data_IF_590114702631
#
_entry.id   IF_590114702631
#
_cell.length_a   1.000
_cell.length_b   1.000
_cell.length_c   1.000
_cell.angle_alpha   90.00
_cell.angle_beta   90.00
_cell.angle_gamma   90.00
#
_symmetry.space_group_name_H-M   'P 1'
#
loop_
_entity.id
_entity.type
_entity.pdbx_description
1 polymer ?
#
# COMPACT_ATOMS: atom_id res chain seq x y z
N UNK A 1 38.33 9.23 34.57
CA UNK A 1 37.77 10.21 34.32
C UNK A 1 36.41 10.19 34.60
N UNK A 2 35.04 11.25 35.29
CA UNK A 2 33.49 11.00 36.11
C UNK A 2 33.08 11.28 34.58
N UNK A 3 32.04 10.83 35.03
CA UNK A 3 30.43 10.80 34.07
C UNK A 3 30.24 12.57 34.31
N UNK A 4 30.05 13.09 33.24
CA UNK A 4 29.46 14.34 33.43
C UNK A 4 28.17 14.84 33.94
N UNK A 5 27.66 13.78 33.10
CA UNK A 5 25.95 13.14 33.50
C UNK A 5 25.44 13.22 35.06
N UNK A 6 25.96 11.83 35.59
CA UNK A 6 26.03 11.28 36.88
C UNK A 6 27.03 11.25 38.09
N UNK A 7 28.23 11.56 37.69
CA UNK A 7 29.13 11.66 38.49
C UNK A 7 30.29 10.67 38.87
N UNK A 8 29.75 9.35 38.13
CA UNK A 8 29.92 8.03 38.34
C UNK A 8 31.73 7.88 37.22
N UNK A 9 32.60 7.00 37.99
CA UNK A 9 33.94 7.10 37.77
C UNK A 9 33.71 6.00 36.75
N UNK A 10 34.23 6.18 35.64
CA UNK A 10 34.36 5.43 34.23
C UNK A 10 35.64 4.84 33.98
N UNK A 11 35.19 4.02 33.62
CA UNK A 11 36.59 2.81 33.24
C UNK A 11 37.50 3.52 32.08
N UNK A 12 38.77 3.16 31.97
CA UNK A 12 39.48 4.06 30.91
C UNK A 12 39.25 3.48 29.94
N UNK A 13 39.25 4.21 28.65
CA UNK A 13 38.70 4.18 27.11
C UNK A 13 37.02 4.28 27.09
N UNK A 14 36.27 4.04 28.27
CA UNK A 14 34.93 4.14 28.29
C UNK A 14 34.22 4.94 27.11
N UNK A 15 33.53 4.69 25.52
CA UNK A 15 33.00 5.51 25.65
C UNK A 15 31.29 6.10 25.73
N UNK A 16 31.31 5.33 26.94
CA UNK A 16 29.56 5.67 27.51
C UNK A 16 29.60 5.27 28.61
N UNK A 17 28.72 5.87 29.60
CA UNK A 17 28.67 5.39 31.16
C UNK A 17 28.14 4.50 31.27
N UNK A 18 28.47 3.14 32.13
CA UNK A 18 27.54 2.08 32.43
C UNK A 18 26.21 2.30 33.22
N UNK A 19 26.25 3.45 33.77
CA UNK A 19 25.40 3.87 34.98
C UNK A 19 24.56 4.44 34.52
N UNK A 20 24.16 5.86 33.42
CA UNK A 20 23.37 6.30 32.74
C UNK A 20 23.31 6.71 31.47
N UNK A 21 24.19 5.93 30.64
CA UNK A 21 24.22 5.38 29.17
C UNK A 21 24.84 7.21 28.52
N UNK A 22 25.28 7.77 29.16
CA UNK A 22 25.40 9.16 28.85
C UNK A 22 27.02 8.67 27.96
N UNK A 23 27.19 9.63 26.61
CA UNK A 23 28.39 9.49 26.02
C UNK A 23 29.15 10.45 26.68
N UNK A 24 30.79 9.44 26.50
CA UNK A 24 32.13 10.17 27.00
C UNK A 24 32.86 11.18 26.25
N UNK A 25 32.59 12.22 26.23
CA UNK A 25 33.28 13.03 24.91
C UNK A 25 34.92 13.11 25.30
N UNK A 26 35.50 12.32 24.05
CA UNK A 26 36.95 12.55 24.08
C UNK A 26 37.36 14.00 23.58
N UNK A 27 38.10 14.93 23.71
CA UNK A 27 38.68 15.88 23.06
C UNK A 27 39.47 15.70 22.83
N UNK A 28 39.33 15.70 20.72
CA UNK A 28 40.29 15.07 19.96
C UNK A 28 41.10 16.46 19.50
N UNK A 29 42.53 16.42 19.20
CA UNK A 29 42.60 18.24 18.96
C UNK A 29 43.36 17.94 17.47
N UNK A 30 42.82 19.23 17.37
CA UNK A 30 42.92 19.56 15.48
C UNK A 30 44.04 19.26 14.53
N UNK A 31 44.20 18.64 13.61
CA UNK A 31 45.46 18.57 12.66
C UNK A 31 46.06 19.60 11.95
N UNK A 32 46.84 19.66 11.57
CA UNK A 32 48.20 21.14 11.69
C UNK A 32 47.78 21.57 10.13
N UNK A 33 47.33 22.62 9.44
CA UNK A 33 47.54 23.19 8.13
C UNK A 33 49.03 22.81 7.18
N UNK A 34 49.44 22.49 6.77
CA UNK A 34 50.39 22.36 5.82
C UNK A 34 50.36 23.00 4.51
N UNK A 35 51.21 24.43 4.37
CA UNK A 35 51.09 25.27 3.04
C UNK A 35 52.70 25.09 2.29
N UNK A 36 52.87 23.89 1.29
CA UNK A 36 53.69 24.56 0.20
C UNK A 36 55.47 24.36 0.08
N UNK A 37 55.96 24.30 -0.59
CA UNK A 37 56.25 24.29 -2.54
C UNK A 37 56.73 23.24 -3.04
N UNK A 38 56.39 23.16 -4.28
CA UNK A 38 56.70 21.79 -5.60
C UNK A 38 58.33 22.21 -5.63
N UNK A 39 58.50 21.47 -6.24
CA UNK A 39 59.89 21.27 -6.93
C UNK A 39 59.82 20.05 -7.74
N UNK A 40 60.38 19.92 -9.26
CA UNK A 40 59.78 19.04 -10.26
C UNK A 40 60.94 17.94 -10.46
N UNK A 41 60.91 16.21 -9.79
CA UNK A 41 61.86 15.44 -10.43
C UNK A 41 61.00 14.07 -11.12
N UNK A 42 61.28 13.96 -11.87
CA UNK A 42 61.89 12.66 -13.41
C UNK A 42 60.55 11.41 -12.69
N UNK A 43 60.53 10.97 -14.43
CA UNK A 43 59.92 9.99 -14.90
C UNK A 43 60.23 8.49 -14.10
N UNK A 44 59.15 8.55 -13.81
CA UNK A 44 59.76 6.64 -13.50
C UNK A 44 58.41 5.50 -13.60
N UNK A 45 58.49 4.68 -14.67
CA UNK A 45 57.44 3.84 -15.26
C UNK A 45 55.81 3.24 -13.83
N UNK A 46 55.41 3.42 -14.63
CA UNK A 46 54.02 2.55 -14.19
C UNK A 46 54.22 0.91 -14.83
N UNK A 47 53.77 0.14 -13.84
CA UNK A 47 54.41 -1.68 -14.20
C UNK A 47 52.95 -1.39 -14.91
N UNK A 48 52.46 -2.01 -15.75
CA UNK A 48 51.19 -2.88 -16.22
C UNK A 48 50.83 -3.93 -15.38
N UNK A 49 49.94 -4.23 -14.77
CA UNK A 49 49.17 -5.23 -14.01
C UNK A 49 48.53 -6.30 -15.47
N UNK A 50 48.97 -7.53 -15.51
CA UNK A 50 48.07 -8.51 -16.80
C UNK A 50 46.70 -8.36 -16.38
N UNK A 51 45.89 -8.18 -17.60
CA UNK A 51 44.64 -8.18 -17.25
C UNK A 51 44.01 -10.08 -17.29
N UNK A 52 43.49 -10.98 -16.48
CA UNK A 52 43.30 -12.32 -16.75
C UNK A 52 42.58 -12.59 -18.12
N UNK A 53 42.61 -13.39 -18.71
CA UNK A 53 42.17 -13.95 -19.96
C UNK A 53 40.09 -14.57 -19.37
N UNK A 54 39.63 -13.81 -21.00
CA UNK A 54 38.08 -14.17 -20.01
C UNK A 54 38.00 -15.83 -20.21
N UNK A 55 36.99 -16.08 -19.34
CA UNK A 55 36.38 -17.50 -19.43
C UNK A 55 35.61 -18.08 -21.15
N UNK A 56 36.99 -19.04 -21.54
CA UNK A 56 36.21 -20.16 -22.62
C UNK A 56 34.78 -20.35 -22.70
N UNK A 57 34.27 -20.01 -23.62
CA UNK A 57 32.63 -20.04 -24.66
C UNK A 57 32.46 -21.95 -23.99
N UNK A 58 32.11 -22.49 -23.80
CA UNK A 58 31.21 -23.98 -23.79
C UNK A 58 30.44 -23.50 -24.69
N UNK A 59 30.71 -24.40 -25.78
CA UNK A 59 30.00 -24.12 -26.76
C UNK A 59 28.36 -25.44 -25.74
N UNK A 60 27.27 -24.75 -25.45
CA UNK A 60 25.92 -25.96 -25.29
C UNK A 60 25.64 -26.23 -26.49
N UNK A 61 25.87 -27.58 -26.73
CA UNK A 61 25.15 -27.99 -27.88
C UNK A 61 24.00 -28.67 -27.81
N UNK A 62 22.80 -27.70 -28.90
CA UNK A 62 21.24 -28.39 -28.30
C UNK A 62 20.94 -29.86 -28.26
N UNK A 63 20.56 -30.21 -27.38
CA UNK A 63 19.71 -31.16 -27.41
C UNK A 63 18.80 -31.41 -28.39
N UNK A 64 18.80 -32.12 -29.33
CA UNK A 64 17.47 -32.42 -30.12
C UNK A 64 16.62 -32.50 -29.72
N UNK A 65 14.76 -31.69 -29.85
CA UNK A 65 13.81 -31.99 -29.72
C UNK A 65 13.67 -33.27 -29.57
N UNK A 66 13.02 -34.30 -29.04
CA UNK A 66 12.14 -35.34 -29.38
C UNK A 66 11.63 -34.94 -29.83
N UNK A 67 11.28 -35.65 -31.17
CA UNK A 67 9.75 -35.75 -32.00
C UNK A 67 8.74 -36.07 -30.87
N UNK A 68 7.60 -35.64 -31.00
CA UNK A 68 6.60 -35.87 -30.47
C UNK A 68 5.36 -36.86 -31.12
N UNK A 69 5.38 -38.02 -30.59
CA UNK A 69 4.53 -38.93 -31.17
C UNK A 69 3.30 -38.88 -30.22
N UNK A 70 2.28 -38.53 -31.17
CA UNK A 70 0.51 -38.71 -30.60
C UNK A 70 0.12 -40.27 -30.02
N UNK A 71 -0.39 -39.71 -28.95
CA UNK A 71 -0.29 -41.13 -28.19
C UNK A 71 -2.18 -41.60 -28.86
N UNK A 72 -2.08 -42.33 -29.40
CA UNK A 72 -3.73 -43.23 -30.04
C UNK A 72 -4.66 -43.20 -29.14
N UNK A 73 -5.83 -42.56 -29.52
CA UNK A 73 -6.96 -42.03 -28.76
C UNK A 73 -7.57 -43.83 -28.18
N UNK A 74 -7.62 -43.96 -26.49
CA UNK A 74 -8.36 -44.91 -26.04
C UNK A 74 -9.62 -44.87 -26.19
N UNK A 75 -10.64 -45.39 -26.64
CA UNK A 75 -12.23 -45.13 -26.46
C UNK A 75 -12.70 -45.82 -25.17
N UNK A 76 -14.22 -44.71 -25.07
CA UNK A 76 -14.55 -44.29 -24.01
C UNK A 76 -15.51 -45.72 -23.75
N UNK A 77 -15.12 -45.77 -22.68
CA UNK A 77 -16.26 -47.42 -21.77
C UNK A 77 -17.72 -46.57 -21.39
N UNK A 78 -18.34 -46.59 -22.66
CA UNK A 78 -20.00 -46.42 -21.97
C UNK A 78 -20.34 -47.54 -21.04
N UNK A 79 -21.17 -47.81 -20.29
CA UNK A 79 -21.97 -48.41 -19.46
C UNK A 79 -23.03 -48.08 -19.34
N UNK A 80 -23.80 -49.18 -19.38
CA UNK A 80 -25.27 -49.18 -19.88
C UNK A 80 -26.18 -49.50 -18.98
N UNK A 81 -27.21 -48.69 -19.03
CA UNK A 81 -28.61 -49.29 -18.07
C UNK A 81 -29.11 -50.24 -18.51
N UNK A 82 -29.95 -51.35 -17.47
CA UNK A 82 -30.33 -52.55 -17.50
C UNK A 82 -31.40 -52.72 -16.19
N UNK A 83 -32.15 -52.59 -16.19
CA UNK A 83 -33.14 -52.90 -14.93
C UNK A 83 -33.87 -54.26 -15.35
N UNK A 84 -33.97 -54.90 -14.07
CA UNK A 84 -34.49 -56.24 -14.42
C UNK A 84 -35.10 -56.71 -12.59
N UNK A 85 -36.08 -56.63 -12.30
CA UNK A 85 -37.18 -57.03 -11.09
C UNK A 85 -37.24 -58.83 -11.41
N UNK A 86 -37.05 -59.56 -9.91
CA UNK A 86 -38.56 -59.83 -9.55
C UNK A 86 -37.82 -60.71 -8.07
N UNK A 87 -39.33 -60.96 -7.04
CA UNK A 87 -38.94 -61.11 -5.85
C UNK A 87 -39.18 -62.82 -5.47
N UNK A 88 -39.50 -63.10 -4.62
CA UNK A 88 -40.61 -62.56 -3.53
C UNK A 88 -40.09 -62.79 -1.63
N UNK A 89 -41.67 -62.07 -1.34
CA UNK A 89 -42.41 -62.04 -0.01
C UNK A 89 -42.81 -63.75 1.04
N UNK A 90 -42.95 -62.65 2.42
CA UNK A 90 -43.63 -63.11 3.18
C UNK A 90 -43.97 -62.06 4.28
N UNK A 91 -44.79 -61.49 4.61
CA UNK A 91 -45.31 -60.88 6.10
C UNK A 91 -45.96 -61.25 7.18
N UNK A 92 -46.65 -60.95 8.26
CA UNK A 92 -46.79 -59.79 9.00
C UNK A 92 -46.99 -59.86 10.83
N UNK A 93 -46.67 -58.90 11.92
CA UNK A 93 -47.36 -58.51 12.80
C UNK A 93 -47.41 -57.70 13.53
N UNK A 94 -48.48 -57.29 13.93
CA UNK A 94 -48.75 -55.26 15.00
C UNK A 94 -48.04 -55.65 15.68
N UNK A 95 -48.22 -54.29 16.66
CA UNK A 95 -48.84 -53.53 16.96
C UNK A 95 -48.70 -52.55 18.02
N UNK A 96 -49.63 -51.40 18.76
CA UNK A 96 -49.59 -50.39 19.06
C UNK A 96 -48.56 -50.23 20.49
N UNK A 97 -48.50 -48.78 20.53
CA UNK A 97 -48.97 -48.23 22.11
C UNK A 97 -47.84 -47.25 22.98
N UNK A 98 -47.97 -46.26 23.43
CA UNK A 98 -47.97 -45.50 24.53
C UNK A 98 -46.34 -44.97 25.21
N UNK A 99 -46.35 -43.80 24.58
CA UNK A 99 -45.79 -42.74 25.59
C UNK A 99 -45.17 -42.75 26.71
N UNK A 100 -44.20 -41.63 27.24
CA UNK A 100 -44.08 -41.16 28.30
C UNK A 100 -43.08 -41.31 29.57
N UNK A 101 -42.18 -40.30 29.99
CA UNK A 101 -41.65 -40.12 31.36
C UNK A 101 -40.31 -40.11 31.34
N UNK A 102 -39.29 -38.91 31.09
CA UNK A 102 -39.18 -38.00 32.62
C UNK A 102 -38.46 -38.42 33.38
N UNK A 103 -37.39 -37.47 33.26
CA UNK A 103 -36.10 -37.40 34.49
C UNK A 103 -34.65 -37.91 34.72
N UNK A 104 -34.05 -37.32 35.15
CA UNK A 104 -33.28 -35.98 35.53
C UNK A 104 -31.99 -36.78 35.91
N UNK A 105 -30.81 -35.33 35.85
CA UNK A 105 -29.97 -35.51 36.69
C UNK A 105 -29.25 -36.54 37.95
N UNK A 106 -27.68 -36.91 37.31
CA UNK A 106 -27.06 -36.37 38.02
C UNK A 106 -25.30 -36.96 37.34
N UNK A 107 -24.39 -36.15 38.33
CA UNK A 107 -23.06 -35.89 38.51
C UNK A 107 -22.73 -36.78 39.78
N UNK A 108 -22.27 -37.85 40.27
CA UNK A 108 -20.83 -37.12 40.62
C UNK A 108 -19.89 -38.27 41.12
N UNK A 109 -18.40 -37.54 40.97
CA UNK A 109 -17.08 -38.22 41.85
C UNK A 109 -17.12 -39.94 41.99
N UNK A 110 -15.59 -40.35 41.60
CA UNK A 110 -14.76 -41.24 42.85
C UNK A 110 -13.71 -41.90 41.94
N UNK A 111 -12.23 -41.39 42.28
CA UNK A 111 -11.16 -42.15 41.85
C UNK A 111 -11.14 -42.87 43.30
N UNK A 112 -10.44 -44.47 43.17
CA UNK A 112 -9.21 -44.38 43.36
C UNK A 112 -8.91 -45.38 42.86
N UNK A 113 -6.87 -44.85 42.81
CA UNK A 113 -5.79 -45.89 42.67
C UNK A 113 -5.20 -46.84 40.98
N UNK A 114 -4.03 -46.83 41.18
CA UNK A 114 -2.62 -47.57 40.96
C UNK A 114 -2.38 -48.37 40.16
N UNK A 115 -1.77 -47.89 39.06
CA UNK A 115 -0.77 -49.47 38.55
C UNK A 115 0.00 -48.46 37.45
N UNK A 116 1.68 -48.73 37.80
CA UNK A 116 2.74 -48.57 37.56
C UNK A 116 2.70 -49.17 35.71
N UNK A 117 3.00 -48.46 34.95
CA UNK A 117 4.00 -49.27 34.17
C UNK A 117 4.75 -48.05 33.34
N UNK A 118 6.14 -48.51 33.26
CA UNK A 118 7.53 -47.89 33.07
C UNK A 118 7.53 -47.73 31.52
N UNK A 119 8.04 -46.16 30.80
CA UNK A 119 8.56 -46.02 29.52
C UNK A 119 10.33 -45.32 29.78
N UNK A 120 10.85 -45.73 28.89
CA UNK A 120 12.09 -45.41 29.72
C UNK A 120 12.70 -44.28 28.77
N UNK A 121 13.68 -43.78 29.54
CA UNK A 121 14.25 -42.25 29.34
C UNK A 121 15.37 -42.41 27.72
N UNK A 122 15.70 -41.98 27.03
CA UNK A 122 17.03 -41.99 26.17
C UNK A 122 17.75 -40.53 26.64
N UNK A 123 18.83 -40.81 26.73
CA UNK A 123 20.06 -40.09 27.64
C UNK A 123 20.36 -39.12 26.79
N UNK A 124 21.13 -37.50 27.33
CA UNK A 124 21.52 -36.80 27.04
C UNK A 124 22.58 -36.68 26.56
N UNK A 125 23.27 -36.33 24.88
CA UNK A 125 24.67 -36.03 24.76
C UNK A 125 24.68 -34.68 23.90
N UNK A 126 25.00 -33.71 25.17
CA UNK A 126 25.19 -32.50 25.04
C UNK A 126 26.83 -32.29 23.92
N UNK A 127 26.86 -31.78 22.70
CA UNK A 127 28.12 -31.85 21.98
C UNK A 127 28.16 -30.23 21.41
N UNK A 128 29.02 -29.69 22.20
CA UNK A 128 29.09 -28.46 22.00
C UNK A 128 29.84 -28.08 20.48
N UNK A 129 29.55 -27.72 19.09
CA UNK A 129 30.17 -26.89 18.36
C UNK A 129 30.69 -25.50 18.39
N UNK A 130 31.86 -25.14 19.14
CA UNK A 130 32.47 -24.08 18.99
C UNK A 130 31.90 -23.19 17.75
N UNK A 131 31.43 -22.04 16.90
CA UNK A 131 32.06 -21.45 15.80
C UNK A 131 32.36 -20.57 15.81
N UNK A 132 33.51 -20.56 15.50
CA UNK A 132 34.27 -19.40 14.98
C UNK A 132 33.72 -18.07 14.32
N UNK A 133 33.99 -16.86 15.11
CA UNK A 133 33.72 -15.17 14.56
C UNK A 133 34.61 -15.47 13.48
N UNK A 134 34.37 -15.24 12.32
CA UNK A 134 35.19 -14.68 11.58
C UNK A 134 34.64 -13.41 10.59
N UNK A 135 35.42 -12.11 10.67
CA UNK A 135 35.13 -10.87 10.66
C UNK A 135 34.45 -9.81 9.36
N UNK A 136 33.46 -9.51 9.49
CA UNK A 136 33.02 -8.37 8.52
C UNK A 136 32.47 -6.86 8.96
N UNK A 137 33.09 -5.68 8.93
CA UNK A 137 33.26 -4.65 9.08
C UNK A 137 32.10 -4.06 8.82
N UNK A 138 31.72 -3.08 9.73
CA UNK A 138 31.02 -1.90 9.94
C UNK A 138 30.88 -0.94 8.54
N UNK A 139 29.79 -0.88 8.04
CA UNK A 139 29.56 0.18 7.48
C UNK A 139 28.04 0.50 7.63
N UNK A 140 28.08 2.16 8.56
CA UNK A 140 26.79 2.05 8.87
C UNK A 140 27.05 3.34 10.53
N UNK A 141 27.73 4.46 9.54
CA UNK A 141 27.36 5.64 10.09
C UNK A 141 28.41 7.05 9.05
N UNK A 142 27.43 7.41 8.33
CA UNK A 142 27.98 8.50 7.24
C UNK A 142 26.18 8.76 6.53
N UNK A 143 25.65 8.51 7.06
CA UNK A 143 23.83 8.76 6.58
C UNK A 143 23.44 10.36 7.12
N UNK A 144 24.21 10.15 8.41
CA UNK A 144 23.36 11.48 9.70
C UNK A 144 23.97 12.47 9.22
N UNK A 145 24.86 12.76 8.88
CA UNK A 145 25.67 13.70 8.56
C UNK A 145 25.20 14.77 7.07
N UNK A 146 24.97 13.79 6.15
CA UNK A 146 24.23 14.26 5.02
C UNK A 146 23.05 14.71 4.76
N UNK A 147 22.45 14.41 5.97
CA UNK A 147 20.93 14.36 5.57
C UNK A 147 20.55 16.12 6.69
N UNK A 148 21.66 16.52 7.45
CA UNK A 148 21.50 17.79 8.19
C UNK A 148 22.29 18.79 7.35
N UNK A 149 22.96 18.39 6.68
CA UNK A 149 23.24 19.69 5.28
C UNK A 149 22.62 19.85 4.41
N UNK A 150 21.74 18.82 3.97
CA UNK A 150 20.38 19.10 2.74
C UNK A 150 19.56 19.82 3.69
N UNK A 151 18.87 19.72 4.49
CA UNK A 151 18.16 20.51 5.03
C UNK A 151 18.62 22.17 5.30
N UNK A 152 20.32 22.41 5.80
CA UNK A 152 20.05 23.79 5.83
C UNK A 152 20.74 24.50 4.53
N UNK A 153 21.02 23.47 3.12
CA UNK A 153 20.87 23.95 2.00
C UNK A 153 19.72 24.36 1.91
N UNK A 154 18.37 23.97 1.77
CA UNK A 154 16.75 24.50 1.15
C UNK A 154 16.69 25.48 1.91
N UNK A 155 16.97 25.44 3.32
CA UNK A 155 16.19 26.11 4.14
C UNK A 155 17.08 27.61 3.88
N UNK A 156 18.62 27.78 2.73
CA UNK A 156 18.96 28.75 2.38
C UNK A 156 18.39 29.25 1.07
N UNK A 157 17.95 28.05 0.54
CA UNK A 157 17.43 28.76 -1.30
C UNK A 157 15.94 28.88 -1.07
N UNK A 158 15.32 29.32 0.05
CA UNK A 158 14.19 29.53 -0.20
C UNK A 158 13.72 31.37 0.67
N UNK A 159 14.90 31.77 0.64
CA UNK A 159 15.00 33.02 1.49
C UNK A 159 15.19 34.20 0.40
N UNK A 160 15.25 33.83 -1.25
CA UNK A 160 15.34 35.16 -2.05
C UNK A 160 13.90 35.60 -2.33
N UNK A 161 12.57 35.44 -2.30
CA UNK A 161 11.42 36.07 -2.44
C UNK A 161 11.05 36.77 -0.87
N UNK A 162 11.82 38.02 -0.48
CA UNK A 162 11.57 38.85 0.77
C UNK A 162 9.98 39.63 0.13
N UNK A 163 8.93 40.10 1.33
CA UNK A 163 8.39 40.67 0.74
C UNK A 163 8.29 42.66 0.99
N UNK A 164 8.24 43.10 -0.64
CA UNK A 164 9.00 43.97 -0.44
C UNK A 164 7.44 44.88 0.19
N UNK A 165 8.06 45.80 1.48
CA UNK A 165 6.99 46.79 1.81
C UNK A 165 7.83 48.11 2.36
N UNK A 166 7.23 48.73 2.43
CA UNK A 166 7.54 50.50 2.59
C UNK A 166 7.85 51.13 1.53
N UNK A 167 6.81 51.93 1.51
CA UNK A 167 6.36 53.87 1.17
C UNK A 167 5.05 54.33 0.99
N UNK A 168 5.10 54.74 2.71
CA UNK A 168 3.82 55.41 3.03
C UNK A 168 3.52 56.79 2.13
N UNK A 169 2.84 57.57 1.84
CA UNK A 169 2.58 58.63 1.97
C UNK A 169 0.61 59.09 2.51
N UNK A 170 0.24 59.61 3.12
CA UNK A 170 -0.85 60.20 3.88
C UNK A 170 -1.80 61.03 2.67
N UNK A 171 -2.97 61.03 2.54
CA UNK A 171 -3.76 61.84 2.79
C UNK A 171 -5.20 61.88 2.38
N UNK A 172 -5.89 61.82 3.45
CA UNK A 172 -7.63 62.04 3.49
C UNK A 172 -7.80 63.47 4.38
N UNK A 173 -8.85 64.62 4.33
CA UNK A 173 -9.90 64.14 3.03
C UNK A 173 -10.39 65.13 2.63
N UNK A 174 -10.89 65.56 1.64
CA UNK A 174 -12.44 66.83 1.57
C UNK A 174 -13.10 66.49 0.44
N UNK A 175 -14.48 67.47 0.92
CA UNK A 175 -15.62 67.15 0.09
C UNK A 175 -15.83 68.07 -0.74
N UNK A 176 -16.41 68.29 -2.17
CA UNK A 176 -17.09 69.09 -2.93
C UNK A 176 -18.24 68.59 -3.66
N UNK A 177 -19.37 69.11 -3.54
CA UNK A 177 -20.53 68.99 -4.74
C UNK A 177 -20.22 69.81 -6.06
N UNK A 178 -21.26 69.12 -6.58
CA UNK A 178 -21.84 70.17 -7.92
C UNK A 178 -22.33 68.85 -8.97
N UNK A 179 -23.26 68.47 -9.45
CA UNK A 179 -24.02 69.03 -9.69
C UNK A 179 -24.06 69.30 -11.41
N UNK A 180 -24.40 68.72 -12.44
CA UNK A 180 -25.68 69.32 -13.70
C UNK A 180 -26.15 67.89 -14.08
N UNK A 181 -27.40 68.19 -14.39
CA UNK A 181 -28.56 67.92 -14.95
C UNK A 181 -28.62 68.30 -16.03
N UNK A 182 -29.38 67.65 -17.40
CA UNK A 182 -30.64 67.27 -17.24
C UNK A 182 -30.56 66.19 -18.89
N UNK A 183 -31.64 65.36 -19.12
CA UNK A 183 -32.59 65.41 -20.33
C UNK A 183 -32.00 64.66 -21.64
N UNK A 184 -32.36 63.20 -21.93
CA UNK A 184 -33.25 63.52 -22.83
C UNK A 184 -33.82 61.77 -23.24
N UNK A 185 -35.27 61.74 -22.90
CA UNK A 185 -36.38 60.60 -23.56
C UNK A 185 -36.36 60.20 -24.51
N UNK A 186 -36.60 58.78 -24.93
CA UNK A 186 -36.90 58.36 -26.22
C UNK A 186 -36.65 56.91 -26.02
N UNK A 187 -37.50 56.27 -25.86
CA UNK A 187 -38.41 54.89 -26.96
C UNK A 187 -37.70 53.36 -26.46
N UNK A 188 -38.03 52.79 -25.82
CA UNK A 188 -39.09 51.52 -26.25
C UNK A 188 -38.61 50.02 -27.05
N UNK A 189 -37.94 49.13 -26.86
CA UNK A 189 -38.02 47.82 -26.92
C UNK A 189 -36.93 47.07 -27.73
N UNK A 190 -36.19 46.38 -27.08
CA UNK A 190 -35.65 45.37 -28.09
C UNK A 190 -35.22 44.30 -26.55
N UNK A 191 -35.54 42.86 -26.51
CA UNK A 191 -35.33 41.87 -25.59
C UNK A 191 -33.81 41.66 -25.26
N UNK A 192 -33.73 40.64 -24.70
CA UNK A 192 -32.57 39.89 -24.38
C UNK A 192 -31.35 40.51 -23.80
N UNK A 193 -31.12 40.57 -22.48
CA UNK A 193 -29.56 40.67 -22.07
C UNK A 193 -29.80 40.64 -20.57
N UNK A 194 -30.72 39.61 -19.58
CA UNK A 194 -30.40 39.45 -18.42
C UNK A 194 -28.96 39.18 -18.58
N UNK A 195 -28.22 39.77 -18.01
CA UNK A 195 -26.75 39.48 -17.26
C UNK A 195 -27.66 37.64 -16.13
N UNK A 196 -26.51 37.11 -16.86
CA UNK A 196 -26.38 36.18 -16.08
C UNK A 196 -25.29 36.59 -14.59
N UNK A 197 -25.95 36.98 -13.58
CA UNK A 197 -25.47 37.26 -12.33
C UNK A 197 -24.73 35.89 -12.24
N UNK A 198 -23.48 36.35 -12.14
CA UNK A 198 -22.13 35.28 -11.85
C UNK A 198 -22.65 35.43 -10.18
N UNK A 199 -23.14 34.06 -9.83
CA UNK A 199 -22.77 33.43 -8.78
C UNK A 199 -21.33 32.48 -9.00
N UNK A 200 -20.67 33.29 -8.17
CA UNK A 200 -19.33 32.68 -7.87
C UNK A 200 -19.36 31.14 -7.21
N UNK A 201 -19.05 29.87 -7.92
CA UNK A 201 -19.56 29.04 -7.92
C UNK A 201 -18.12 28.17 -7.90
N UNK A 202 -17.61 28.11 -6.67
CA UNK A 202 -16.11 27.93 -6.92
C UNK A 202 -15.92 26.60 -7.33
N UNK A 203 -16.47 26.11 -7.77
CA UNK A 203 -15.97 24.99 -8.67
C UNK A 203 -16.02 24.65 -10.14
N UNK A 204 -15.34 23.56 -10.85
CA UNK A 204 -15.54 23.44 -11.98
C UNK A 204 -16.55 23.28 -12.76
N UNK A 205 -16.92 23.29 -14.23
CA UNK A 205 -18.41 22.92 -14.46
C UNK A 205 -18.72 21.32 -14.44
N UNK A 206 -19.78 21.26 -13.95
CA UNK A 206 -20.51 19.91 -13.53
C UNK A 206 -20.67 19.20 -15.40
N UNK A 207 -19.75 17.75 -14.98
CA UNK A 207 -19.82 16.88 -16.38
C UNK A 207 -21.10 15.97 -16.27
N UNK A 208 -21.20 15.38 -17.28
CA UNK A 208 -22.07 14.11 -17.06
C UNK A 208 -21.81 12.79 -16.65
N UNK A 209 -20.69 12.47 -16.49
CA UNK A 209 -19.54 11.45 -15.65
C UNK A 209 -18.24 11.41 -15.24
N UNK A 210 -17.64 10.70 -14.52
CA UNK A 210 -16.92 11.28 -14.33
C UNK A 210 -15.66 10.87 -15.13
N UNK A 211 -15.73 9.94 -16.73
CA UNK A 211 -15.10 9.89 -17.66
C UNK A 211 -14.98 11.46 -18.26
N UNK A 212 -15.15 12.24 -18.21
CA UNK A 212 -15.56 13.48 -18.89
C UNK A 212 -14.90 14.86 -18.30
N UNK A 213 -14.64 14.49 -16.63
CA UNK A 213 -13.76 15.61 -16.50
C UNK A 213 -12.35 15.28 -16.48
N UNK A 214 -11.41 16.35 -16.92
CA UNK A 214 -9.94 16.40 -16.69
C UNK A 214 -9.61 16.12 -15.04
N UNK A 215 -8.14 15.86 -15.48
CA UNK A 215 -7.54 15.08 -13.68
C UNK A 215 -7.48 16.32 -13.03
N UNK A 216 -6.86 17.86 -13.84
CA UNK A 216 -7.52 18.99 -13.34
C UNK A 216 -8.90 19.02 -12.22
N UNK A 217 -9.93 19.24 -12.70
CA UNK A 217 -11.23 19.45 -12.48
C UNK A 217 -11.65 18.44 -11.20
N UNK A 218 -11.09 17.15 -11.38
CA UNK A 218 -10.87 16.30 -10.71
C UNK A 218 -10.33 16.57 -9.51
N UNK A 219 -9.45 16.89 -9.37
CA UNK A 219 -8.35 17.86 -8.08
C UNK A 219 -8.99 19.15 -7.70
N UNK A 220 -9.85 19.87 -8.70
CA UNK A 220 -10.74 20.68 -8.21
C UNK A 220 -11.44 20.01 -7.27
N UNK A 221 -12.39 19.33 -7.57
CA UNK A 221 -13.78 18.64 -7.16
C UNK A 221 -12.93 17.82 -5.73
N UNK A 222 -11.94 17.20 -5.76
CA UNK A 222 -11.09 17.02 -4.31
C UNK A 222 -11.26 17.71 -3.32
N UNK A 223 -10.53 19.05 -3.74
CA UNK A 223 -10.25 20.17 -2.83
C UNK A 223 -11.68 20.72 -2.23
N UNK A 224 -12.60 21.00 -3.27
CA UNK A 224 -13.77 20.73 -2.68
C UNK A 224 -14.64 19.61 -1.74
N UNK A 225 -14.27 18.66 -1.65
CA UNK A 225 -14.71 17.35 -1.15
C UNK A 225 -14.01 17.86 0.55
N UNK A 226 -12.53 17.90 0.22
CA UNK A 226 -11.68 18.42 1.30
C UNK A 226 -12.45 19.19 2.71
N UNK A 227 -12.94 20.50 2.15
CA UNK A 227 -13.40 21.46 2.37
C UNK A 227 -14.69 20.62 3.23
N UNK A 228 -15.43 19.86 3.20
CA UNK A 228 -16.53 19.22 3.64
C UNK A 228 -16.01 18.31 5.01
N UNK A 229 -15.99 18.92 6.04
CA UNK A 229 -15.82 18.19 7.64
C UNK A 229 -16.75 17.23 8.02
N UNK A 230 -17.44 16.89 6.95
CA UNK A 230 -18.12 15.39 7.48
C UNK A 230 -18.61 14.56 6.04
N UNK A 231 -18.51 13.09 6.07
CA UNK A 231 -18.68 12.44 5.18
C UNK A 231 -20.29 12.32 4.42
N UNK A 232 -21.22 12.93 5.25
CA UNK A 232 -22.31 13.35 4.39
C UNK A 232 -22.55 14.64 3.58
N UNK A 233 -21.69 15.56 3.90
CA UNK A 233 -21.69 16.72 3.47
C UNK A 233 -20.59 16.13 1.88
N UNK A 234 -19.53 15.36 2.04
CA UNK A 234 -18.51 14.85 0.84
C UNK A 234 -19.42 14.37 0.16
N UNK A 235 -20.35 13.50 0.49
CA UNK A 235 -21.39 12.97 -1.04
C UNK A 235 -22.22 13.56 -1.19
N UNK A 236 -22.79 14.75 -0.74
CA UNK A 236 -23.40 15.97 -1.20
C UNK A 236 -22.85 16.35 -2.67
N UNK A 237 -21.55 16.58 -2.18
CA UNK A 237 -20.69 17.00 -3.33
C UNK A 237 -20.54 16.31 -4.30
N UNK A 238 -19.84 15.15 -4.17
CA UNK A 238 -19.88 13.73 -4.92
C UNK A 238 -20.61 13.73 -5.92
N UNK A 239 -21.94 13.92 -4.92
CA UNK A 239 -23.13 13.46 -5.99
C UNK A 239 -23.35 14.61 -7.09
N UNK A 240 -23.20 15.99 -6.34
CA UNK A 240 -23.48 17.52 -7.70
C UNK A 240 -22.71 17.35 -8.70
N UNK A 241 -21.34 16.15 -8.58
CA UNK A 241 -20.27 16.63 -9.36
C UNK A 241 -20.72 14.67 -10.06
N UNK A 242 -21.39 14.37 -9.46
CA UNK A 242 -21.72 12.66 -10.51
C UNK A 242 -20.60 12.19 -10.34
N UNK A 243 -19.83 12.34 -9.42
CA UNK A 243 -19.06 10.74 -8.69
C UNK A 243 -19.10 10.41 -8.19
N UNK A 244 -20.46 9.79 -8.04
CA UNK A 244 -21.33 8.59 -7.23
C UNK A 244 -22.43 8.67 -8.03
N UNK A 245 -23.20 7.85 -7.34
CA UNK A 245 -24.55 7.20 -8.03
C UNK A 245 -25.45 8.45 -7.31
N UNK A 246 -26.78 8.65 -7.89
CA UNK A 246 -27.69 9.42 -6.96
C UNK A 246 -28.32 8.74 -5.36
N UNK A 247 -27.53 7.54 -5.01
CA UNK A 247 -27.85 7.02 -4.04
C UNK A 247 -26.59 6.89 -3.11
N UNK A 248 -25.84 7.90 -3.70
CA UNK A 248 -24.42 8.32 -3.13
C UNK A 248 -23.66 6.62 -2.92
N UNK A 249 -23.55 6.03 -3.83
CA UNK A 249 -22.99 4.54 -4.08
C UNK A 249 -21.89 4.75 -4.61
N UNK A 250 -20.85 4.00 -5.13
CA UNK A 250 -19.86 3.61 -5.93
C UNK A 250 -19.95 2.27 -6.17
N UNK A 251 -20.56 2.06 -7.52
CA UNK A 251 -20.81 0.35 -8.27
C UNK A 251 -20.02 0.43 -8.94
N UNK A 252 -18.88 1.05 -9.20
CA UNK A 252 -17.34 0.60 -9.78
C UNK A 252 -17.67 1.36 -11.36
N UNK A 253 -19.21 2.04 -11.53
CA UNK A 253 -18.85 2.47 -12.87
C UNK A 253 -18.33 4.09 -12.79
N UNK A 254 -18.72 4.27 -12.10
CA UNK A 254 -17.27 5.82 -12.04
C UNK A 254 -15.67 5.54 -12.59
N UNK A 255 -15.60 5.35 -13.57
CA UNK A 255 -14.55 5.19 -14.19
C UNK A 255 -13.88 6.31 -14.91
N UNK A 256 -12.48 6.38 -15.01
CA UNK A 256 -11.72 7.29 -15.66
C UNK A 256 -10.63 6.60 -16.04
N UNK A 257 -10.14 6.96 -17.57
CA UNK A 257 -8.80 6.31 -18.04
C UNK A 257 -7.88 7.20 -18.09
N UNK A 258 -6.97 6.46 -17.31
CA UNK A 258 -5.60 7.00 -17.33
C UNK A 258 -4.18 5.99 -18.39
N UNK A 259 -3.41 7.38 -19.04
CA UNK A 259 -2.42 6.71 -20.43
C UNK A 259 -1.28 6.94 -19.72
N UNK A 260 -0.58 5.68 -19.60
CA UNK A 260 0.76 6.15 -19.26
C UNK A 260 1.71 6.24 -19.92
N UNK A 261 3.18 6.57 -20.31
CA UNK A 261 3.91 7.35 -20.74
C UNK A 261 4.48 6.29 -22.26
N UNK A 262 3.48 4.83 -21.52
CA UNK A 262 4.55 4.09 -22.51
C UNK A 262 3.32 3.76 -23.69
N UNK A 263 2.20 3.75 -23.28
CA UNK A 263 0.93 3.90 -23.71
C UNK A 263 0.20 2.87 -23.22
N UNK A 264 0.13 2.53 -22.22
CA UNK A 264 -0.90 1.51 -21.32
C UNK A 264 -1.50 2.13 -21.02
N UNK A 265 -3.21 1.75 -21.40
CA UNK A 265 -4.12 2.41 -20.77
C UNK A 265 -4.46 1.65 -19.48
N UNK A 266 -4.95 2.50 -18.55
CA UNK A 266 -5.81 1.91 -17.11
C UNK A 266 -6.74 2.65 -16.52
N UNK A 267 -7.91 2.02 -16.65
CA UNK A 267 -8.62 2.00 -16.54
C UNK A 267 -9.04 2.44 -14.63
N UNK A 268 -9.17 3.71 -14.28
CA UNK A 268 -9.55 4.09 -12.85
C UNK A 268 -10.64 4.18 -12.47
N UNK A 269 -11.20 3.39 -10.61
CA UNK A 269 -12.21 3.84 -10.55
C UNK A 269 -12.16 4.69 -9.01
N UNK A 270 -13.23 5.56 -9.03
CA UNK A 270 -13.40 6.50 -7.51
C UNK A 270 -13.36 4.97 -6.77
N UNK A 271 -12.68 5.07 -5.74
CA UNK A 271 -13.13 4.12 -4.36
C UNK A 271 -13.92 4.93 -3.52
N UNK A 272 -13.40 6.28 -2.78
CA UNK A 272 -13.98 6.53 -1.94
C UNK A 272 -13.50 8.19 -1.42
N UNK A 273 -14.19 8.99 -0.93
CA UNK A 273 -14.64 10.30 -0.67
C UNK A 273 -13.73 10.34 1.13
N UNK A 274 -12.78 11.34 1.06
CA UNK A 274 -12.64 11.42 2.58
C UNK A 274 -11.68 10.22 3.36
N UNK A 275 -11.15 9.04 2.72
CA UNK A 275 -11.11 7.76 3.36
C UNK A 275 -9.67 7.45 3.48
N UNK A 276 -9.00 8.38 2.31
CA UNK A 276 -7.17 8.24 2.92
C UNK A 276 -6.62 9.54 4.01
N UNK A 277 -5.86 8.98 5.07
CA UNK A 277 -5.12 10.40 5.86
C UNK A 277 -3.89 10.78 4.52
N UNK A 278 -3.95 12.23 4.66
CA UNK A 278 -2.60 12.49 4.29
C UNK A 278 -1.11 12.46 4.96
N UNK A 279 0.18 12.34 4.21
CA UNK A 279 0.77 11.98 5.13
C UNK A 279 1.11 13.37 5.85
N UNK A 280 1.52 14.53 5.32
CA UNK A 280 1.90 15.54 5.93
C UNK A 280 0.76 15.72 7.27
N UNK A 281 -0.34 15.38 7.54
CA UNK A 281 -1.08 15.54 8.49
C UNK A 281 -1.93 16.78 8.24
N UNK A 282 -2.15 17.13 7.25
CA UNK A 282 -3.05 18.18 6.86
C UNK A 282 -4.49 17.73 6.60
N UNK A 283 -5.13 16.31 6.71
CA UNK A 283 -6.39 16.08 6.89
C UNK A 283 -6.52 14.64 6.19
N UNK A 284 -7.97 14.42 5.46
CA UNK A 284 -8.06 13.58 4.95
C UNK A 284 -7.88 14.17 3.23
N UNK A 285 -7.58 13.08 2.04
CA UNK A 285 -7.57 13.68 0.86
C UNK A 285 -8.76 13.90 0.13
N UNK A 286 -9.35 14.60 -0.62
CA UNK A 286 -11.34 14.53 -1.09
C UNK A 286 -11.30 12.87 -1.91
N UNK A 287 -10.10 12.62 -2.67
CA UNK A 287 -10.90 11.49 -3.23
C UNK A 287 -10.32 10.61 -3.51
N UNK A 288 -10.54 9.28 -3.20
CA UNK A 288 -8.76 8.43 -3.56
C UNK A 288 -9.53 7.31 -4.91
N UNK A 289 -8.70 6.89 -6.09
CA UNK A 289 -8.56 6.33 -6.91
C UNK A 289 -8.26 4.97 -6.90
N UNK A 290 -8.98 3.73 -7.59
CA UNK A 290 -8.47 2.25 -7.39
C UNK A 290 -8.51 1.80 -9.01
N UNK A 291 -7.55 1.46 -9.59
CA UNK A 291 -7.71 0.92 -10.93
C UNK A 291 -8.01 -0.68 -11.09
N UNK A 292 -8.87 -0.46 -12.10
CA UNK A 292 -9.53 -2.03 -12.33
C UNK A 292 -8.88 -2.65 -13.17
N UNK A 293 -8.05 -2.47 -13.70
CA UNK A 293 -6.69 -2.63 -14.91
C UNK A 293 -5.65 -3.01 -14.67
N UNK A 294 -4.73 -3.71 -14.79
CA UNK A 294 -3.27 -3.54 -14.34
C UNK A 294 -2.46 -2.80 -15.18
N UNK A 295 -1.64 -1.74 -14.41
CA UNK A 295 -0.90 -1.47 -14.62
C UNK A 295 0.71 -2.00 -15.12
N UNK A 296 0.80 -2.94 -14.59
CA UNK A 296 1.65 -3.90 -15.26
C UNK A 296 1.82 -5.39 -14.17
N UNK A 297 2.91 -6.71 -14.63
CA UNK A 297 3.16 -7.51 -13.88
C UNK A 297 4.30 -7.89 -13.41
N UNK A 298 4.36 -7.54 -11.85
CA UNK A 298 5.50 -7.63 -11.08
C UNK A 298 5.31 -8.56 -9.88
N UNK A 299 6.58 -8.77 -9.33
CA UNK A 299 6.36 -9.82 -8.12
C UNK A 299 6.57 -8.60 -6.96
N UNK A 300 5.63 -8.81 -6.03
CA UNK A 300 5.62 -8.27 -4.28
C UNK A 300 7.28 -8.07 -4.22
N UNK A 301 8.23 -8.68 -4.38
CA UNK A 301 9.13 -9.16 -3.68
C UNK A 301 10.42 -9.67 -4.80
N UNK A 302 11.38 -9.71 -5.77
CA UNK A 302 11.55 -9.58 -6.86
C UNK A 302 13.19 -10.57 -6.03
N UNK A 303 13.54 -10.29 -5.26
CA UNK A 303 14.52 -11.24 -4.51
C UNK A 303 13.59 -12.79 -3.14
N UNK A 304 12.57 -12.54 -3.86
CA UNK A 304 11.85 -13.92 -2.75
C UNK A 304 11.39 -13.83 -1.25
N UNK A 305 12.15 -12.31 -1.05
CA UNK A 305 12.27 -12.14 0.69
C UNK A 305 10.94 -11.42 1.53
N UNK A 306 10.52 -12.03 2.73
CA UNK A 306 9.01 -11.38 3.11
C UNK A 306 10.08 -10.42 4.14
N UNK A 307 11.48 -10.08 4.17
CA UNK A 307 12.33 -8.98 5.12
C UNK A 307 11.82 -7.76 4.95
N UNK A 308 11.38 -7.12 5.50
CA UNK A 308 10.81 -5.72 5.19
C UNK A 308 9.57 -5.51 5.05
N UNK A 309 8.88 -6.68 4.77
CA UNK A 309 7.10 -6.41 4.00
C UNK A 309 6.92 -5.54 2.72
N UNK A 310 5.68 -4.81 3.27
CA UNK A 310 5.20 -3.67 1.91
C UNK A 310 6.65 -2.81 2.30
N UNK A 311 7.42 -2.44 3.48
CA UNK A 311 7.47 -0.88 3.00
C UNK A 311 9.04 -1.46 2.42
N UNK A 312 9.78 -2.23 2.82
CA UNK A 312 10.84 -2.75 1.78
C UNK A 312 10.74 -3.63 0.68
N UNK A 313 9.88 -3.86 0.02
CA UNK A 313 9.64 -4.33 -0.88
C UNK A 313 10.01 -3.97 -2.29
N UNK A 314 10.47 -5.18 -3.02
CA UNK A 314 11.00 -4.14 -4.33
C UNK A 314 9.69 -2.95 -4.96
N UNK A 315 8.71 -3.92 -5.18
CA UNK A 315 7.43 -3.86 -5.32
C UNK A 315 6.95 -2.07 -5.63
N UNK A 316 6.76 -1.58 -3.83
CA UNK A 316 6.93 -0.30 -3.50
C UNK A 316 8.19 0.54 -3.98
N UNK A 317 9.43 0.35 -4.31
CA UNK A 317 10.30 0.65 -4.99
C UNK A 317 9.56 0.91 -6.37
N UNK A 318 9.48 0.13 -7.44
CA UNK A 318 9.30 0.54 -8.21
C UNK A 318 8.10 1.27 -8.67
N UNK A 319 6.94 1.19 -7.38
CA UNK A 319 6.06 2.37 -7.59
C UNK A 319 6.62 3.94 -7.29
N UNK A 320 7.31 4.10 -6.59
CA UNK A 320 7.54 5.32 -6.32
C UNK A 320 8.75 5.84 -7.42
N UNK A 321 9.67 5.05 -7.75
CA UNK A 321 10.90 5.65 -8.78
C UNK A 321 10.50 4.99 -10.54
N UNK A 322 9.79 4.24 -11.00
CA UNK A 322 9.78 3.68 -11.79
C UNK A 322 8.29 3.95 -12.58
N UNK A 323 7.29 3.50 -11.85
CA UNK A 323 5.32 4.00 -12.39
C UNK A 323 5.52 5.32 -12.07
N UNK A 324 5.65 6.14 -10.85
CA UNK A 324 5.68 7.13 -11.02
C UNK A 324 5.66 8.21 -12.12
N UNK A 325 6.92 7.70 -12.93
CA UNK A 325 7.56 8.75 -13.80
C UNK A 325 6.91 8.47 -15.39
N UNK A 326 5.88 6.58 -15.32
CA UNK A 326 5.36 6.90 -15.92
C UNK A 326 3.69 7.37 -16.33
N UNK A 327 3.49 7.77 -15.01
CA UNK A 327 2.16 8.67 -14.53
C UNK A 327 2.03 10.15 -15.79
N UNK A 328 1.27 9.97 -16.09
CA UNK A 328 1.17 11.89 -16.91
C UNK A 328 1.17 13.04 -15.69
N UNK A 329 1.78 13.85 -15.63
CA UNK A 329 1.82 15.03 -15.54
C UNK A 329 1.01 15.84 -14.36
N UNK A 330 -0.71 15.73 -15.19
CA UNK A 330 -1.98 16.53 -14.98
C UNK A 330 -2.23 15.59 -13.60
N UNK A 331 -1.99 14.28 -13.32
CA UNK A 331 -2.28 13.14 -12.34
C UNK A 331 -0.88 13.52 -11.00
N UNK A 332 0.30 13.37 -11.46
CA UNK A 332 1.63 13.20 -10.49
C UNK A 332 1.40 14.77 -9.74
N UNK A 333 0.89 16.03 -10.28
CA UNK A 333 0.49 17.36 -9.89
C UNK A 333 0.26 17.54 -8.78
N UNK A 334 -1.33 16.62 -8.56
CA UNK A 334 -2.44 16.43 -7.76
C UNK A 334 -2.53 15.13 -6.60
N UNK A 335 -1.71 14.63 -7.15
CA UNK A 335 -1.32 13.04 -6.10
C UNK A 335 -0.84 13.70 -4.87
N UNK A 336 -1.15 13.19 -3.90
CA UNK A 336 -0.94 13.70 -2.35
C UNK A 336 -0.19 12.27 -2.35
N UNK A 337 0.97 12.69 -0.96
CA UNK A 337 1.15 11.16 -0.41
C UNK A 337 0.25 10.89 0.87
N UNK A 338 -0.14 9.49 1.07
CA UNK A 338 -0.84 9.21 1.97
C UNK A 338 -0.52 7.99 3.05
N UNK A 339 -1.25 7.79 4.40
CA UNK A 339 -0.40 7.27 5.11
C UNK A 339 -1.38 5.51 5.10
N UNK A 340 -0.54 4.86 5.07
CA UNK A 340 -0.76 3.40 4.68
C UNK A 340 -0.46 2.52 5.97
N UNK A 341 -0.89 1.91 6.52
CA UNK A 341 -0.86 0.43 7.62
C UNK A 341 -0.78 -0.53 6.79
N UNK A 342 0.13 -1.57 7.59
CA UNK A 342 0.25 -2.72 6.52
C UNK A 342 1.14 -3.89 7.70
N UNK A 343 -0.04 -5.10 7.90
CA UNK A 343 0.61 -5.37 9.26
C UNK A 343 1.63 -6.43 9.28
N UNK A 344 2.57 -6.71 10.31
CA UNK A 344 3.95 -7.06 10.36
C UNK A 344 3.88 -8.34 9.67
N UNK A 345 5.20 -8.58 8.87
CA UNK A 345 5.36 -9.93 8.55
C UNK A 345 5.42 -11.02 9.01
N UNK A 346 4.71 -12.53 9.29
CA UNK A 346 4.66 -13.33 10.25
C UNK A 346 5.84 -13.81 10.90
N UNK A 347 5.98 -14.01 12.22
CA UNK A 347 7.12 -14.39 12.74
C UNK A 347 8.87 -13.61 12.68
N UNK A 348 8.35 -12.16 12.12
CA UNK A 348 9.41 -10.93 11.93
C UNK A 348 9.74 -10.66 13.62
N UNK A 349 8.54 -10.91 14.37
CA UNK A 349 8.78 -10.75 15.92
C UNK A 349 8.54 -9.54 16.57
N UNK A 350 7.35 -8.55 15.53
CA UNK A 350 6.80 -7.67 15.94
C UNK A 350 5.10 -7.97 15.53
N UNK A 351 4.49 -6.90 16.42
CA UNK A 351 3.21 -6.84 16.31
C UNK A 351 2.65 -5.47 15.81
N UNK A 352 3.24 -4.65 15.80
CA UNK A 352 3.66 -3.51 14.99
C UNK A 352 2.64 -3.08 13.71
N UNK A 353 2.21 -2.11 13.62
CA UNK A 353 1.52 -2.13 12.10
C UNK A 353 3.02 -1.35 11.62
N UNK A 354 2.94 -1.04 10.82
CA UNK A 354 4.08 -0.81 9.77
C UNK A 354 3.34 0.42 8.74
N UNK A 355 4.02 1.68 9.34
CA UNK A 355 3.11 2.93 8.10
C UNK A 355 4.23 3.40 7.46
N UNK A 356 3.64 3.82 6.07
CA UNK A 356 3.95 4.45 4.79
C UNK A 356 3.61 5.28 4.26
N UNK A 357 4.62 6.32 4.13
CA UNK A 357 3.82 7.41 3.07
C UNK A 357 3.70 7.37 2.01
N UNK A 358 2.68 6.92 1.05
CA UNK A 358 2.82 6.59 -0.07
C UNK A 358 2.06 7.33 -1.34
N UNK A 359 2.52 7.85 -2.19
CA UNK A 359 1.89 8.46 -3.15
C UNK A 359 1.26 7.51 -4.54
N UNK A 360 1.95 6.22 -4.62
CA UNK A 360 0.92 5.24 -5.26
C UNK A 360 1.69 3.58 -4.28
N UNK A 361 0.29 3.25 -4.43
CA UNK A 361 0.19 2.06 -3.44
C UNK A 361 -0.52 1.17 -3.86
N UNK A 362 -0.98 -0.20 -3.09
CA UNK A 362 -1.38 -1.38 -3.82
C UNK A 362 -2.46 -1.27 -2.34
N UNK A 363 -3.53 -1.57 -2.77
CA UNK A 363 -4.62 -2.20 -1.60
C UNK A 363 -4.39 -2.97 -0.86
N UNK A 364 -4.92 -2.83 0.75
CA UNK A 364 -4.65 -3.98 1.77
C UNK A 364 -5.94 -5.10 1.54
N UNK A 365 -5.90 -6.24 2.64
CA UNK A 365 -6.57 -6.68 2.39
C UNK A 365 -7.67 -6.13 3.01
N UNK A 366 -7.83 -5.68 4.60
CA UNK A 366 -9.11 -4.71 5.17
C UNK A 366 -9.35 -4.00 4.28
N UNK A 367 -8.74 -2.80 3.17
CA UNK A 367 -9.22 -2.44 2.53
C UNK A 367 -10.05 -2.33 1.09
N UNK A 368 -10.08 -3.85 1.00
CA UNK A 368 -10.56 -4.34 -0.18
C UNK A 368 -12.12 -5.57 0.52
N UNK A 369 -11.88 -6.08 1.80
CA UNK A 369 -12.57 -7.10 2.37
C UNK A 369 -13.73 -6.89 3.73
N UNK A 370 -12.95 -5.62 4.09
CA UNK A 370 -13.48 -5.10 5.65
C UNK A 370 -13.42 -5.90 6.15
N UNK A 371 -14.16 -5.43 8.06
CA UNK A 371 -13.91 -6.20 8.52
C UNK A 371 -14.30 -7.61 8.90
N UNK A 372 -13.40 -8.96 9.31
CA UNK A 372 -13.82 -10.52 9.02
C UNK A 372 -14.74 -10.59 10.50
N UNK A 373 -15.17 -11.87 10.05
CA UNK A 373 -16.48 -12.38 11.26
C UNK A 373 -15.02 -13.59 12.42
N UNK A 374 -15.73 -13.27 13.74
CA UNK A 374 -14.92 -13.86 14.60
C UNK A 374 -14.73 -15.63 14.65
N UNK A 375 -15.57 -16.34 13.44
CA UNK A 375 -15.19 -17.28 13.04
C UNK A 375 -13.51 -17.47 11.90
N UNK A 376 -12.98 -16.62 11.61
CA UNK A 376 -12.00 -16.27 10.18
C UNK A 376 -10.60 -16.83 11.01
N UNK A 377 -10.18 -17.03 11.15
CA UNK A 377 -8.14 -17.31 11.18
C UNK A 377 -7.70 -15.96 11.06
N UNK A 378 -8.29 -15.17 10.40
CA UNK A 378 -7.95 -14.02 9.97
C UNK A 378 -8.03 -12.53 10.45
N UNK A 379 -9.18 -12.71 11.47
CA UNK A 379 -10.16 -11.96 12.09
C UNK A 379 -9.50 -11.67 13.16
N UNK A 380 -9.20 -9.71 13.50
CA UNK A 380 -8.54 -8.87 13.54
C UNK A 380 -7.20 -8.76 13.38
N UNK A 381 -6.84 -9.11 12.98
CA UNK A 381 -5.40 -9.30 12.32
C UNK A 381 -5.15 -8.25 11.39
N UNK A 382 -5.96 -8.07 10.04
CA UNK A 382 -6.07 -6.80 9.01
C UNK A 382 -6.80 -5.99 9.81
N UNK A 383 -7.69 -5.47 10.56
CA UNK A 383 -8.45 -4.43 10.58
C UNK A 383 -8.00 -3.12 11.11
N UNK A 384 -6.45 -3.57 11.09
CA UNK A 384 -5.92 -2.04 11.72
C UNK A 384 -5.12 -1.69 10.33
N UNK A 385 -5.37 -2.08 9.41
CA UNK A 385 -4.28 -1.49 8.11
C UNK A 385 -5.29 -0.54 7.22
N UNK A 386 -6.51 -0.37 7.43
CA UNK A 386 -7.19 0.47 6.69
C UNK A 386 -9.30 -0.14 6.88
N UNK A 387 -10.04 0.72 6.57
CA UNK A 387 -11.51 0.70 6.73
C UNK A 387 -11.31 0.03 4.83
N UNK A 388 -12.44 -0.39 4.78
CA UNK A 388 -12.96 -0.84 3.42
C UNK A 388 -13.03 0.18 2.69
N UNK A 389 -12.89 0.37 1.60
CA UNK A 389 -13.14 1.55 0.56
C UNK A 389 -14.53 1.40 0.26
N UNK A 390 -15.20 2.49 0.39
CA UNK A 390 -16.60 2.06 -0.27
C UNK A 390 -17.17 1.98 -1.36
N UNK A 391 -16.46 2.04 -2.61
CA UNK A 391 -16.34 1.16 -4.02
C UNK A 391 -16.66 -0.32 -3.48
N UNK A 392 -15.62 -0.98 -2.64
CA UNK A 392 -16.03 -2.12 -2.30
C UNK A 392 -16.78 -2.73 -1.16
N UNK A 393 -17.23 -1.75 -0.53
CA UNK A 393 -18.13 -2.39 0.61
C UNK A 393 -20.01 -2.01 -0.13
N UNK A 394 -20.15 -0.65 -1.33
CA UNK A 394 -21.36 -0.71 -1.95
C UNK A 394 -21.50 -1.84 -2.86
N UNK A 395 -20.71 -2.66 -3.52
CA UNK A 395 -20.50 -3.66 -4.58
C UNK A 395 -20.64 -5.15 -3.34
N UNK A 396 -20.58 -4.67 -2.24
CA UNK A 396 -20.69 -6.31 -1.60
C UNK A 396 -19.50 -7.27 -1.37
N UNK A 397 -18.41 -6.63 -1.84
CA UNK A 397 -16.92 -7.42 -1.50
C UNK A 397 -16.85 -8.08 -0.24
N UNK A 398 -16.57 -9.33 0.01
CA UNK A 398 -16.36 -10.00 0.76
C UNK A 398 -14.88 -10.56 0.90
N UNK A 399 -14.73 -11.66 2.30
CA UNK A 399 -13.42 -12.48 2.19
C UNK A 399 -14.12 -14.02 1.71
N UNK A 400 -15.15 -14.26 1.84
CA UNK A 400 -15.95 -15.70 1.36
C UNK A 400 -15.61 -15.83 0.26
N UNK A 401 -16.12 -15.02 -0.95
CA UNK A 401 -17.23 -15.22 -2.38
C UNK A 401 -16.18 -14.45 -2.90
N UNK A 402 -15.99 -14.98 -4.80
CA UNK A 402 -15.77 -14.28 -5.73
C UNK A 402 -17.01 -13.31 -5.80
N UNK A 403 -15.95 -11.82 -6.30
CA UNK A 403 -16.60 -10.97 -6.54
C UNK A 403 -15.77 -10.36 -8.05
N UNK A 404 -17.16 -10.22 -8.94
CA UNK A 404 -16.84 -9.91 -10.21
C UNK A 404 -16.07 -8.21 -10.25
N UNK A 405 -16.43 -7.62 -9.55
CA UNK A 405 -15.51 -6.11 -9.60
C UNK A 405 -14.08 -6.46 -9.38
N UNK A 406 -13.59 -6.74 -8.66
CA UNK A 406 -12.77 -7.35 -8.03
C UNK A 406 -11.71 -8.61 -9.59
N UNK A 407 -12.45 -9.36 -10.25
CA UNK A 407 -11.90 -9.61 -11.23
C UNK A 407 -11.46 -9.35 -11.99
N UNK A 408 -10.15 -9.47 -12.89
CA UNK A 408 -9.19 -8.57 -13.77
C UNK A 408 -9.60 -9.71 -15.36
N UNK A 409 -10.15 -10.45 -15.22
CA UNK A 409 -10.18 -11.42 -16.59
C UNK A 409 -8.79 -12.25 -16.44
N UNK A 410 -8.55 -13.12 -17.82
CA UNK A 410 -7.24 -13.32 -18.33
C UNK A 410 -6.40 -14.70 -17.52
N UNK A 411 -7.06 -15.05 -16.40
CA UNK A 411 -6.59 -15.44 -15.34
C UNK A 411 -5.82 -14.97 -14.71
N UNK A 412 -5.84 -13.68 -14.38
CA UNK A 412 -4.46 -13.03 -13.71
C UNK A 412 -4.99 -12.75 -12.76
N UNK A 413 -4.11 -13.23 -11.37
CA UNK A 413 -3.92 -13.01 -9.89
C UNK A 413 -3.73 -11.47 -9.85
N UNK A 414 -3.85 -10.21 -8.65
CA UNK A 414 -3.41 -9.35 -8.39
C UNK A 414 -2.78 -8.57 -6.89
N UNK A 415 -1.77 -8.13 -6.87
CA UNK A 415 -1.53 -8.06 -5.60
C UNK A 415 -1.98 -7.62 -4.15
N UNK A 416 -2.14 -7.94 -2.92
CA UNK A 416 -2.62 -6.72 -2.05
C UNK A 416 -1.02 -6.89 -1.26
N UNK A 417 -0.88 -5.47 -0.62
CA UNK A 417 0.33 -5.32 0.36
C UNK A 417 0.40 -6.27 1.58
N UNK A 418 -0.85 -6.46 1.61
CA UNK A 418 -1.01 -7.29 3.23
C UNK A 418 -0.05 -8.95 3.16
N UNK A 419 0.61 -9.37 4.16
CA UNK A 419 1.28 -10.31 4.27
C UNK A 419 0.38 -11.23 4.64
N UNK A 420 0.52 -12.57 4.10
CA UNK A 420 -0.49 -13.72 4.96
C UNK A 420 -0.29 -14.27 6.61
N UNK A 421 -0.46 -13.82 7.46
CA UNK A 421 -0.81 -13.97 8.71
C UNK A 421 -0.66 -16.11 8.75
N UNK A 422 -1.33 -16.48 8.25
CA UNK A 422 -1.51 -17.93 7.97
C UNK A 422 -0.49 -18.67 7.37
N UNK A 423 0.36 -17.76 6.94
CA UNK A 423 1.78 -18.40 5.77
C UNK A 423 2.65 -16.83 5.43
N UNK A 424 3.82 -16.80 6.74
CA UNK A 424 5.08 -16.10 6.98
C UNK A 424 5.59 -16.02 5.70
N UNK A 425 5.70 -17.20 4.78
CA UNK A 425 5.92 -16.95 3.23
C UNK A 425 5.20 -16.24 2.26
N UNK A 426 4.22 -15.52 2.05
CA UNK A 426 3.45 -15.35 1.40
C UNK A 426 2.75 -13.87 1.13
N UNK A 427 2.39 -13.22 0.16
CA UNK A 427 1.49 -12.10 0.35
C UNK A 427 0.42 -12.25 -0.06
N UNK A 428 -0.84 -11.89 0.73
CA UNK A 428 -2.56 -12.14 -0.08
C UNK A 428 -2.62 -11.74 -1.61
N UNK A 429 -3.33 -12.52 -2.09
CA UNK A 429 -3.62 -11.40 -3.54
C UNK A 429 -5.16 -11.97 -3.84
N UNK A 430 -5.67 -11.46 -5.01
CA UNK A 430 -7.10 -11.89 -5.34
C UNK A 430 -6.70 -12.80 -6.29
N UNK A 431 -7.64 -13.79 -6.67
CA UNK A 431 -7.78 -14.32 -7.89
C UNK A 431 -8.26 -13.81 -8.92
N UNK A 432 -8.04 -14.34 -10.30
CA UNK A 432 -9.09 -14.36 -11.70
C UNK A 432 -10.11 -13.82 -11.06
N UNK A 433 -10.82 -14.76 -10.63
CA UNK A 433 -12.29 -14.66 -10.46
C UNK A 433 -13.12 -14.22 -9.35
N UNK A 434 -11.79 -13.26 -9.03
CA UNK A 434 -12.25 -12.40 -7.90
C UNK A 434 -12.62 -12.50 -6.49
N UNK A 435 -11.96 -13.71 -6.03
CA UNK A 435 -11.87 -14.40 -4.89
C UNK A 435 -10.60 -13.74 -3.38
N UNK A 436 -10.44 -13.05 -2.72
CA UNK A 436 -9.42 -12.62 -1.88
C UNK A 436 -9.26 -13.21 -0.81
N UNK A 437 -8.93 -14.64 -1.16
CA UNK A 437 -8.64 -15.80 -0.34
C UNK A 437 -7.15 -16.18 0.18
N UNK A 438 -6.56 -16.13 -1.45
CA UNK A 438 -5.18 -16.55 -1.52
C UNK A 438 -3.97 -15.89 -0.73
N UNK A 439 -2.79 -16.48 -1.17
CA UNK A 439 -1.48 -15.96 -1.02
C UNK A 439 -0.26 -16.50 -1.93
N UNK A 440 0.10 -15.56 -2.88
CA UNK A 440 1.36 -15.89 -3.45
C UNK A 440 3.01 -15.87 -3.04
N UNK A 441 3.51 -16.13 -3.24
CA UNK A 441 5.43 -16.12 -2.91
C UNK A 441 5.49 -14.84 -3.46
N UNK A 442 6.22 -13.67 -3.07
CA UNK A 442 6.95 -12.76 -3.15
C UNK A 442 7.49 -13.02 -4.44
N UNK A 443 8.06 -13.69 -5.16
CA UNK A 443 8.59 -13.55 -6.32
C UNK A 443 8.05 -13.92 -7.46
N UNK A 444 6.64 -14.16 -7.34
CA UNK A 444 5.71 -14.55 -8.44
C UNK A 444 4.99 -13.33 -9.15
N UNK A 445 5.15 -12.98 -10.57
CA UNK A 445 4.46 -12.10 -10.80
C UNK A 445 2.74 -11.88 -11.27
N UNK A 446 2.48 -11.19 -10.75
CA UNK A 446 1.00 -10.86 -10.48
C UNK A 446 0.87 -9.34 -11.00
N UNK A 447 -0.54 -9.22 -11.05
CA UNK A 447 -0.81 -7.78 -12.29
C UNK A 447 -0.94 -6.84 -10.56
N UNK A 448 -0.65 -6.36 -10.90
CA UNK A 448 -0.66 -4.29 -10.64
C UNK A 448 -1.77 -3.67 -10.30
N UNK A 449 -2.71 -3.73 -9.15
CA UNK A 449 -3.37 -2.42 -9.63
C UNK A 449 -3.57 -1.45 -8.23
N UNK A 450 -2.59 -0.22 -8.79
CA UNK A 450 -2.37 1.02 -7.81
C UNK A 450 -3.68 1.53 -7.68
N UNK A 451 -3.51 2.48 -6.61
CA UNK A 451 -4.44 3.84 -5.85
C UNK A 451 -3.37 4.80 -5.96
N UNK A 452 -4.19 5.90 -5.85
CA UNK A 452 -3.70 7.02 -5.50
C UNK A 452 -4.80 8.26 -5.49
N UNK A 453 -4.60 9.48 -4.55
CA UNK A 453 -5.36 10.24 -3.75
C UNK A 453 -4.81 11.57 -4.24
N UNK A 454 -6.24 12.57 -4.58
CA UNK A 454 -5.87 14.50 -4.79
C UNK A 454 -6.63 14.88 -3.39
#
# INVERSE_FOLDING_TARGET
>A
MRCMKCGEELPVGARFCPSCGAAVEEDVPAPKKLEEPLSPLEAAAVPLVPIAPPPRATRITPRNPRAYVPRANHPASKVSWGSGSDSPRTEPHEDEGHEEGSATLKADETAPSLSAARSPLPRGSHRLKLIHPSHGVIVGICSVVGVVLFVVLVRASLSWFGPFSGGSNNDSPSIVDEDTTAVDEGNENASAGASEAATDDEGPTIRAAVADYTWDELAQISTLIEATSTDAAALEVAERYHLCTTAGKLDGTQTKELELADGTSVTMRVAGFLQDEKADGSGRAGISFIASTSVASEPMNANAQMTGGWSGSTLRTWLSDTLLTELPDEVTSHAVAVKKLTSPVPGSGSTMQVATDDLLWVPSYSEVVGALTSGNKRNGIYEAEGEQYQLFSDANVSWSESNKLLALGDDAYWWLRSPDPSNGSWFMCVTPDGLPTYGHKPATKNAVLIGFSF
#
